data_IF_272020900970
#
_entry.id   IF_272020900970
#
_cell.length_a   1.000
_cell.length_b   1.000
_cell.length_c   1.000
_cell.angle_alpha   90.00
_cell.angle_beta   90.00
_cell.angle_gamma   90.00
#
_symmetry.space_group_name_H-M   'P 1'
#
loop_
_entity.id
_entity.type
_entity.pdbx_description
1 polymer ?
#
# COMPACT_ATOMS: atom_id res chain seq x y z
N UNK A 1 9.88 -16.99 5.05
CA UNK A 1 10.44 -15.78 4.94
C UNK A 1 9.98 -14.43 4.35
N UNK A 2 10.30 -15.13 3.01
CA UNK A 2 9.71 -13.69 2.29
C UNK A 2 7.67 -13.80 1.80
N UNK A 3 7.51 -15.01 1.81
CA UNK A 3 5.88 -15.21 2.35
C UNK A 3 5.32 -14.85 3.54
N UNK A 4 5.85 -15.14 4.64
CA UNK A 4 5.34 -15.13 5.80
C UNK A 4 5.33 -13.20 6.03
N UNK A 5 6.17 -12.39 5.49
CA UNK A 5 6.44 -11.02 5.42
C UNK A 5 5.51 -10.07 4.99
N UNK A 6 5.02 -11.22 3.53
CA UNK A 6 4.02 -10.36 2.60
C UNK A 6 3.01 -11.04 3.25
N UNK A 7 2.28 -11.81 4.20
CA UNK A 7 1.60 -11.86 4.76
C UNK A 7 1.15 -11.46 6.20
N UNK A 8 2.18 -10.87 6.67
CA UNK A 8 1.97 -10.10 8.06
C UNK A 8 1.72 -8.87 7.64
N UNK A 9 2.74 -8.12 6.56
CA UNK A 9 2.65 -6.62 5.98
C UNK A 9 0.63 -6.56 5.59
N UNK A 10 -0.21 -7.45 4.54
CA UNK A 10 -1.33 -7.77 4.32
C UNK A 10 -2.39 -7.73 5.36
N UNK A 11 -2.30 -8.57 6.47
CA UNK A 11 -2.45 -8.67 7.87
C UNK A 11 -2.50 -7.30 8.04
N UNK A 12 -1.55 -6.38 8.49
CA UNK A 12 -0.97 -5.18 9.19
C UNK A 12 -2.17 -4.08 8.52
N UNK A 13 -1.83 -4.20 7.10
CA UNK A 13 -3.10 -2.92 6.24
C UNK A 13 -4.17 -2.98 6.24
N UNK A 14 -4.58 -4.58 6.52
CA UNK A 14 -6.15 -4.98 6.11
C UNK A 14 -7.01 -4.60 7.66
N UNK A 15 -5.89 -5.15 9.31
CA UNK A 15 -6.13 -5.16 10.22
C UNK A 15 -5.67 -3.75 11.53
N UNK A 16 -5.22 -2.09 10.73
CA UNK A 16 -5.31 -1.52 10.99
C UNK A 16 -6.79 -0.98 10.79
N UNK A 17 -7.55 -1.11 10.20
CA UNK A 17 -9.07 -0.45 10.13
C UNK A 17 -9.83 -1.93 10.50
N UNK A 18 -9.63 -2.43 11.05
CA UNK A 18 -10.76 -3.68 11.29
C UNK A 18 -11.64 -4.09 9.90
N UNK A 19 -11.07 -4.41 8.65
CA UNK A 19 -11.43 -3.97 7.41
C UNK A 19 -11.06 -5.38 6.57
N UNK A 20 -12.59 -5.56 5.89
CA UNK A 20 -12.36 -6.81 5.12
C UNK A 20 -11.62 -6.87 4.10
N UNK A 21 -11.24 -7.52 2.78
CA UNK A 21 -10.40 -7.39 1.56
C UNK A 21 -11.81 -6.63 0.81
N UNK A 22 -13.06 -6.74 1.06
CA UNK A 22 -14.09 -5.93 0.28
C UNK A 22 -13.99 -4.70 1.02
N UNK A 23 -13.89 -3.95 1.72
CA UNK A 23 -13.68 -3.05 2.70
C UNK A 23 -12.43 -2.21 2.17
N UNK A 24 -11.30 -3.28 1.52
CA UNK A 24 -10.12 -2.33 0.94
C UNK A 24 -10.34 -1.95 -0.36
N UNK A 25 -10.74 -2.89 -1.00
CA UNK A 25 -11.47 -2.23 -2.29
C UNK A 25 -12.08 -1.10 -2.43
N UNK A 26 -13.03 -1.21 -1.24
CA UNK A 26 -13.60 0.53 -1.54
C UNK A 26 -12.94 1.30 -0.79
N UNK A 27 -11.90 0.93 0.07
CA UNK A 27 -10.64 1.89 0.42
C UNK A 27 -9.99 2.81 -0.53
N UNK A 28 -9.61 1.64 -1.21
CA UNK A 28 -8.76 1.86 -2.93
C UNK A 28 -9.11 2.62 -3.28
N UNK A 29 -10.71 2.89 -3.50
CA UNK A 29 -11.22 3.69 -4.50
C UNK A 29 -10.88 5.32 -4.04
N UNK A 30 -10.46 5.54 -2.97
CA UNK A 30 -10.19 6.76 -2.88
C UNK A 30 -8.42 6.51 -3.40
N UNK A 31 -8.16 7.49 -4.18
CA UNK A 31 -6.97 7.28 -5.27
C UNK A 31 -5.82 7.57 -3.96
N UNK A 32 -5.94 8.28 -3.18
CA UNK A 32 -4.80 8.43 -2.08
C UNK A 32 -4.33 7.34 -1.30
N UNK A 33 -5.57 6.51 -1.12
CA UNK A 33 -5.13 5.92 -0.28
C UNK A 33 -4.65 4.57 -1.27
N UNK A 34 -4.91 4.69 -2.54
CA UNK A 34 -4.05 3.70 -3.88
C UNK A 34 -2.77 3.99 -3.96
N UNK A 35 -2.30 5.58 -3.82
CA UNK A 35 -1.35 5.67 -3.80
C UNK A 35 -0.25 5.28 -2.50
N UNK A 36 -0.92 5.37 -1.05
CA UNK A 36 -0.26 4.91 -0.13
C UNK A 36 0.46 3.61 -0.07
N UNK A 37 -0.90 2.43 -0.52
CA UNK A 37 -0.65 1.29 -0.52
C UNK A 37 0.64 0.76 -1.80
N UNK A 38 0.85 1.45 -2.91
CA UNK A 38 1.31 1.39 -4.10
C UNK A 38 3.00 1.55 -3.36
N UNK A 39 2.84 2.38 -2.82
CA UNK A 39 4.36 2.97 -2.33
C UNK A 39 4.83 1.39 -0.94
N UNK A 40 4.41 1.64 -0.37
CA UNK A 40 4.24 0.20 0.75
C UNK A 40 4.50 -0.49 0.43
N UNK A 41 4.14 -0.93 -0.80
CA UNK A 41 4.23 -2.73 -1.62
C UNK A 41 5.48 -2.42 -2.00
N UNK A 42 5.55 -1.08 -2.88
CA UNK A 42 7.18 -0.90 -3.32
C UNK A 42 8.37 -1.38 -2.28
N UNK A 43 8.42 0.01 -1.13
CA UNK A 43 9.42 -0.15 -0.22
C UNK A 43 9.60 -1.37 0.07
N UNK A 44 8.42 -2.48 0.60
CA UNK A 44 8.95 -3.67 1.00
C UNK A 44 9.17 -5.23 0.33
N UNK A 45 9.37 -4.58 -1.61
CA UNK A 45 9.87 -5.21 -2.53
C UNK A 45 8.44 -5.93 -3.02
N UNK A 46 6.95 -5.84 -2.48
CA UNK A 46 6.23 -6.55 -2.98
C UNK A 46 5.57 -6.56 -4.23
N UNK A 47 5.33 -5.16 -4.47
CA UNK A 47 4.55 -4.53 -6.02
C UNK A 47 4.98 -5.32 -6.79
N UNK A 48 5.58 -6.43 -7.45
CA UNK A 48 5.87 -7.51 -8.78
C UNK A 48 5.17 -8.66 -7.61
N UNK A 49 4.34 -9.08 -6.87
CA UNK A 49 3.88 -10.13 -6.14
C UNK A 49 2.81 -9.95 -7.35
N UNK A 50 2.47 -11.74 -7.33
CA UNK A 50 1.16 -12.34 -8.51
C UNK A 50 -0.19 -11.29 -7.32
N UNK A 51 -0.56 -11.70 -5.98
CA UNK A 51 -1.24 -11.44 -5.15
C UNK A 51 -1.33 -10.06 -4.79
N UNK A 52 -0.40 -9.50 -4.68
CA UNK A 52 -0.40 -7.67 -4.66
C UNK A 52 -0.91 -7.14 -5.72
N UNK A 53 -0.36 -7.67 -7.20
CA UNK A 53 -1.16 -6.94 -8.31
C UNK A 53 -2.44 -7.71 -8.87
N UNK A 54 -2.99 -8.94 -8.24
CA UNK A 54 -4.64 -9.18 -8.09
C UNK A 54 -5.14 -8.18 -6.97
N UNK A 55 -4.98 -7.81 -6.20
CA UNK A 55 -5.36 -6.91 -5.04
C UNK A 55 -5.34 -5.21 -5.75
N UNK A 56 -4.12 -4.86 -6.29
CA UNK A 56 -4.44 -3.53 -7.19
C UNK A 56 -4.53 -3.80 -8.49
N UNK A 57 -4.74 -4.76 -9.45
CA UNK A 57 -5.51 -4.73 -10.57
C UNK A 57 -6.49 -4.72 -10.89
N UNK A 58 -7.89 -4.85 -9.94
CA UNK A 58 -9.02 -4.33 -10.11
C UNK A 58 -9.16 -3.17 -10.02
N UNK A 59 -8.46 -2.24 -9.22
CA UNK A 59 -8.32 -0.89 -9.44
C UNK A 59 -7.83 0.06 -10.48
N UNK A 60 -6.39 -0.62 -10.90
CA UNK A 60 -5.18 0.21 -11.56
C UNK A 60 -5.13 -0.61 -12.84
N UNK A 61 -5.12 -0.25 -13.59
CA UNK A 61 -4.95 -0.60 -15.15
C UNK A 61 -3.41 -0.05 -15.25
N UNK A 62 -2.76 0.54 -14.57
CA UNK A 62 -1.20 1.16 -14.65
C UNK A 62 -0.43 1.51 -13.52
N UNK A 63 0.03 0.53 -12.74
CA UNK A 63 0.34 0.35 -11.41
C UNK A 63 1.72 1.75 -11.56
N UNK A 64 2.35 1.40 -12.92
CA UNK A 64 3.71 2.45 -12.57
C UNK A 64 3.48 3.70 -13.18
N UNK A 65 2.39 4.29 -14.04
CA UNK A 65 2.04 5.31 -13.73
C UNK A 65 1.44 5.91 -12.26
N UNK A 66 0.62 4.87 -11.56
CA UNK A 66 0.45 5.38 -10.64
C UNK A 66 1.54 5.25 -9.41
N UNK A 67 2.09 4.56 -9.41
CA UNK A 67 3.34 4.79 -8.61
C UNK A 67 4.28 5.99 -8.60
N UNK A 68 4.34 6.63 -9.82
CA UNK A 68 5.50 7.85 -10.32
C UNK A 68 4.44 8.83 -9.63
N UNK A 69 2.72 8.75 -9.85
CA UNK A 69 2.00 9.93 -9.15
C UNK A 69 2.22 9.92 -7.59
N UNK A 70 2.14 9.30 -6.92
CA UNK A 70 2.15 8.88 -5.77
C UNK A 70 3.67 9.12 -5.04
N UNK A 71 4.64 8.62 -5.66
CA UNK A 71 5.96 9.44 -5.21
C UNK A 71 6.11 10.79 -5.56
N UNK A 72 5.68 11.57 -6.63
CA UNK A 72 5.50 13.54 -7.09
C UNK A 72 4.76 13.64 -5.50
N UNK A 73 3.72 12.71 -4.88
CA UNK A 73 3.12 13.52 -4.35
C UNK A 73 3.65 13.17 -2.76
N UNK A 74 4.67 12.31 -2.54
CA UNK A 74 5.29 12.34 -1.32
C UNK A 74 6.14 14.17 -1.31
N UNK A 75 6.49 14.29 -2.41
CA UNK A 75 7.68 15.47 -2.44
C UNK A 75 6.90 16.22 -2.22
N UNK A 76 5.63 16.39 -2.91
CA UNK A 76 4.85 18.11 -2.77
C UNK A 76 3.59 18.16 -1.46
N UNK A 77 3.83 16.85 -1.07
CA UNK A 77 1.98 17.15 -0.01
C UNK A 77 2.90 16.35 1.38
N UNK A 78 3.20 17.03 2.62
CA UNK A 78 3.98 17.72 3.65
C UNK A 78 2.84 16.59 4.58
N UNK A 79 1.67 16.44 4.16
CA UNK A 79 0.58 15.71 5.02
C UNK A 79 0.36 14.18 4.53
N UNK A 80 0.46 13.87 3.05
CA UNK A 80 0.74 13.18 2.43
C UNK A 80 1.93 12.13 3.05
N UNK A 81 2.81 12.84 3.35
CA UNK A 81 4.16 12.58 3.52
C UNK A 81 4.69 11.60 5.37
N UNK A 82 4.03 12.58 6.00
CA UNK A 82 3.74 12.43 6.97
C UNK A 82 2.64 11.03 7.65
N UNK A 83 1.86 11.18 6.93
CA UNK A 83 1.16 10.28 7.23
C UNK A 83 1.66 8.51 6.49
N UNK A 84 2.26 8.89 5.37
CA UNK A 84 2.89 7.53 5.08
C UNK A 84 4.26 6.73 5.69
N UNK A 85 5.12 7.97 6.35
CA UNK A 85 6.29 7.52 7.66
C UNK A 85 5.46 6.78 8.28
N UNK A 86 4.48 7.75 9.17
CA UNK A 86 3.86 7.08 10.60
C UNK A 86 3.25 5.36 10.39
N UNK A 87 3.19 5.10 8.93
CA UNK A 87 2.71 3.95 8.78
C UNK A 87 3.60 2.65 8.85
N UNK A 88 4.73 3.68 7.90
CA UNK A 88 5.86 2.72 7.40
C UNK A 88 6.86 2.63 8.67
N UNK A 89 6.44 3.61 9.55
CA UNK A 89 7.25 3.00 11.38
C UNK A 89 6.59 2.24 12.20
N UNK A 90 5.52 1.74 11.50
CA UNK A 90 4.73 0.51 12.27
C UNK A 90 4.98 -0.55 11.55
N UNK A 91 5.22 -0.50 10.26
CA UNK A 91 5.32 -1.81 10.14
C UNK A 91 6.64 -2.29 10.18
N UNK A 92 7.64 -1.44 10.16
CA UNK A 92 9.37 -1.62 10.63
C UNK A 92 9.12 -2.23 11.72
N UNK A 93 7.65 -2.37 12.32
CA UNK A 93 7.87 -3.22 13.87
C UNK A 93 7.31 -4.64 13.84
N UNK A 94 6.60 -5.06 12.61
CA UNK A 94 6.14 -5.96 12.37
C UNK A 94 6.72 -6.82 11.34
N UNK A 95 7.79 -6.63 10.75
CA UNK A 95 8.55 -7.19 9.42
C UNK A 95 9.38 -6.69 9.96
#
# INVERSE_FOLDING_TARGET
>A
MKQDALDDLLEFVLGINGMSLEDMVDFLRKKENLYMLILIMKDYHFLHDKRVKEILGEHNKNINSTLRKAEEKILINSSFREKYFRIDEKIKKII
#
